data_IF_768551986533
#
_entry.id   IF_768551986533
#
_cell.length_a   1.000
_cell.length_b   1.000
_cell.length_c   1.000
_cell.angle_alpha   90.00
_cell.angle_beta   90.00
_cell.angle_gamma   90.00
#
_symmetry.space_group_name_H-M   'P 1'
#
loop_
_entity.id
_entity.type
_entity.pdbx_description
1 polymer ?
#
# COMPACT_ATOMS: atom_id res chain seq x y z
N UNK A 1 -53.54 -1.93 29.18
CA UNK A 1 -52.63 -1.18 30.21
C UNK A 1 -51.48 -2.05 30.39
N UNK A 2 -50.53 -1.56 28.84
CA UNK A 2 -49.06 -2.40 28.88
C UNK A 2 -48.04 -1.07 29.59
N UNK A 3 -47.58 -2.01 30.68
CA UNK A 3 -46.74 -1.28 31.90
C UNK A 3 -45.32 -0.66 31.16
N UNK A 4 -45.02 0.28 31.25
CA UNK A 4 -43.70 0.67 30.96
C UNK A 4 -42.86 0.48 32.64
N UNK A 5 -42.14 -0.64 32.15
CA UNK A 5 -41.48 -1.66 33.14
C UNK A 5 -39.56 -1.36 32.61
N UNK A 6 -39.25 -0.91 31.84
CA UNK A 6 -37.97 -1.18 30.50
C UNK A 6 -37.39 0.06 30.56
N UNK A 7 -37.69 1.13 30.99
CA UNK A 7 -37.31 2.24 31.49
C UNK A 7 -36.04 2.60 32.07
N UNK A 8 -36.40 1.75 33.08
CA UNK A 8 -34.91 1.71 34.67
C UNK A 8 -34.11 0.88 34.82
N UNK A 9 -33.59 -0.17 34.08
CA UNK A 9 -32.39 -0.61 33.94
C UNK A 9 -31.15 -0.38 33.79
N UNK A 10 -30.61 -0.24 35.03
CA UNK A 10 -29.20 0.27 35.46
C UNK A 10 -28.05 -0.03 33.93
N UNK A 11 -27.64 0.68 33.81
CA UNK A 11 -26.63 0.44 32.64
C UNK A 11 -25.68 -0.47 32.98
N UNK A 12 -26.08 -1.97 32.45
CA UNK A 12 -24.81 -3.00 32.81
C UNK A 12 -23.51 -2.49 31.96
N UNK A 13 -22.67 -2.77 33.13
CA UNK A 13 -21.24 -2.63 32.79
C UNK A 13 -20.62 -3.30 31.77
N UNK A 14 -20.41 -2.25 30.82
CA UNK A 14 -19.59 -2.86 29.13
C UNK A 14 -18.53 -3.92 30.09
N UNK A 15 -18.11 -5.03 29.89
CA UNK A 15 -17.14 -5.67 30.17
C UNK A 15 -16.38 -5.45 29.02
N UNK A 16 -15.29 -4.80 29.07
CA UNK A 16 -14.24 -4.51 28.37
C UNK A 16 -13.57 -5.93 28.21
N UNK A 17 -13.64 -6.68 26.85
CA UNK A 17 -12.55 -7.59 26.92
C UNK A 17 -10.94 -7.28 26.29
N UNK A 18 -10.45 -7.54 27.00
CA UNK A 18 -9.20 -6.85 27.75
C UNK A 18 -8.02 -7.73 26.99
N UNK A 19 -8.52 -9.18 26.68
CA UNK A 19 -7.52 -9.42 25.78
C UNK A 19 -7.52 -9.46 24.27
N UNK A 20 -8.70 -9.21 23.99
CA UNK A 20 -8.66 -8.61 22.45
C UNK A 20 -8.13 -7.23 22.06
N UNK A 21 -8.58 -6.32 23.18
CA UNK A 21 -7.86 -4.88 23.11
C UNK A 21 -6.51 -4.80 22.98
N UNK A 22 -5.82 -5.68 24.00
CA UNK A 22 -4.33 -5.90 23.85
C UNK A 22 -3.90 -6.50 22.80
N UNK A 23 -4.46 -7.36 21.67
CA UNK A 23 -4.45 -7.98 20.68
C UNK A 23 -4.40 -7.15 19.64
N UNK A 24 -5.65 -5.90 19.55
CA UNK A 24 -5.71 -4.78 18.49
C UNK A 24 -4.66 -3.73 18.62
N UNK A 25 -4.28 -3.59 19.65
CA UNK A 25 -2.89 -2.45 20.33
C UNK A 25 -1.60 -3.22 19.71
N UNK A 26 -1.31 -4.23 19.77
CA UNK A 26 -0.24 -5.10 19.14
C UNK A 26 -0.36 -4.93 18.11
N UNK A 27 -1.41 -5.61 17.32
CA UNK A 27 -1.94 -5.59 15.28
C UNK A 27 -1.73 -3.69 15.21
N UNK A 28 -2.52 -2.80 15.40
CA UNK A 28 -2.10 -1.43 15.39
C UNK A 28 -0.71 -1.10 14.88
N UNK A 29 0.09 -1.66 16.05
CA UNK A 29 1.79 -1.15 16.28
C UNK A 29 2.13 -2.02 15.26
N UNK A 30 2.09 -3.19 14.88
CA UNK A 30 2.49 -4.24 13.80
C UNK A 30 2.56 -3.58 12.12
N UNK A 31 1.31 -3.13 12.44
CA UNK A 31 0.55 -2.62 11.36
C UNK A 31 1.53 -1.28 10.71
N UNK A 32 1.29 0.11 11.71
CA UNK A 32 2.45 0.91 11.67
C UNK A 32 3.84 0.91 11.04
N UNK A 33 4.62 -0.19 12.03
CA UNK A 33 5.96 -0.58 11.88
C UNK A 33 6.18 -1.07 10.48
N UNK A 34 5.29 -1.75 9.86
CA UNK A 34 5.28 -2.44 8.31
C UNK A 34 4.85 -1.55 7.46
N UNK A 35 4.09 -0.48 7.73
CA UNK A 35 3.42 0.51 7.07
C UNK A 35 4.94 1.47 6.85
N UNK A 36 5.75 1.74 7.60
CA UNK A 36 6.72 2.72 7.60
C UNK A 36 8.04 2.02 7.09
N UNK A 37 8.06 0.81 6.77
CA UNK A 37 9.07 0.34 6.21
C UNK A 37 8.65 0.32 4.61
N UNK A 38 7.59 -0.36 4.58
CA UNK A 38 7.13 -0.08 3.15
C UNK A 38 6.61 0.70 2.15
N UNK A 39 6.38 1.78 2.99
CA UNK A 39 7.20 2.98 2.66
C UNK A 39 8.33 3.58 2.25
N UNK A 40 9.22 3.15 3.29
CA UNK A 40 10.43 3.63 2.91
C UNK A 40 11.28 2.73 1.58
N UNK A 41 10.68 1.46 1.56
CA UNK A 41 11.03 0.48 0.42
C UNK A 41 10.61 1.25 -0.22
N UNK A 42 9.83 1.57 -1.01
CA UNK A 42 8.85 2.11 -2.04
C UNK A 42 9.49 3.70 -2.90
N UNK A 43 10.21 4.56 -1.33
CA UNK A 43 10.27 5.60 -1.88
C UNK A 43 12.06 5.56 -2.68
N UNK A 44 12.21 4.24 -1.76
CA UNK A 44 14.07 4.42 -2.49
C UNK A 44 13.93 3.60 -3.77
N UNK A 45 12.72 2.57 -4.20
CA UNK A 45 12.49 1.81 -5.41
C UNK A 45 12.31 3.24 -6.47
N UNK A 46 11.39 3.93 -6.58
CA UNK A 46 11.13 5.41 -7.18
C UNK A 46 12.49 6.17 -7.43
N UNK A 47 13.39 6.43 -6.45
CA UNK A 47 14.46 7.02 -6.37
C UNK A 47 15.57 6.46 -7.38
N UNK A 48 15.02 4.92 -7.33
CA UNK A 48 16.51 4.15 -8.15
C UNK A 48 16.01 3.95 -9.28
N UNK A 49 14.16 3.81 -9.48
CA UNK A 49 13.72 4.08 -11.12
C UNK A 49 14.14 5.21 -12.05
N UNK A 50 14.53 6.62 -10.76
CA UNK A 50 14.57 7.89 -11.49
C UNK A 50 16.35 7.95 -11.90
N UNK A 51 17.06 7.14 -11.02
CA UNK A 51 18.52 7.23 -11.48
C UNK A 51 18.76 5.89 -12.61
N UNK A 52 17.93 5.19 -12.93
CA UNK A 52 17.98 4.01 -13.99
C UNK A 52 17.62 4.93 -15.36
N UNK A 53 16.31 5.62 -15.54
CA UNK A 53 16.13 6.20 -16.48
C UNK A 53 16.93 7.42 -17.13
N UNK A 54 17.59 7.77 -16.37
CA UNK A 54 19.02 9.00 -16.63
C UNK A 54 20.29 8.03 -16.95
N UNK A 55 20.40 6.79 -17.03
CA UNK A 55 21.57 6.29 -17.44
C UNK A 55 21.44 6.21 -19.08
N UNK A 56 22.35 6.63 -19.60
CA UNK A 56 22.82 6.94 -20.99
C UNK A 56 23.65 5.47 -21.21
N UNK A 57 24.44 5.10 -20.53
CA UNK A 57 24.84 3.18 -20.58
C UNK A 57 24.05 2.35 -20.84
N UNK A 58 23.96 1.90 -22.46
CA UNK A 58 22.83 0.77 -22.15
C UNK A 58 23.22 -0.49 -21.41
N UNK A 59 24.48 -0.49 -21.40
CA UNK A 59 24.69 -2.14 -20.37
C UNK A 59 24.80 -1.79 -19.30
N UNK A 60 24.75 -0.30 -18.49
CA UNK A 60 24.84 -0.24 -17.23
C UNK A 60 23.49 -0.50 -17.06
N UNK A 61 22.64 0.58 -17.88
CA UNK A 61 20.78 0.63 -17.76
C UNK A 61 20.24 -0.54 -17.63
N UNK A 62 20.46 -1.60 -18.69
CA UNK A 62 20.16 -3.15 -18.81
C UNK A 62 20.61 -3.55 -17.18
N UNK A 63 21.44 -3.72 -17.10
CA UNK A 63 21.85 -4.70 -15.49
C UNK A 63 20.65 -3.69 -14.25
N UNK A 64 20.82 -2.65 -14.25
CA UNK A 64 19.98 -2.09 -13.47
C UNK A 64 18.43 -1.87 -13.42
N UNK A 65 17.82 -1.68 -14.62
CA UNK A 65 16.66 -2.49 -15.04
C UNK A 65 16.27 -3.90 -13.99
N UNK A 66 17.37 -4.62 -14.40
CA UNK A 66 17.05 -6.09 -13.64
C UNK A 66 17.35 -6.15 -12.71
N UNK A 67 18.02 -5.83 -11.88
CA UNK A 67 18.30 -5.23 -10.33
C UNK A 67 16.90 -4.43 -9.68
N UNK A 68 16.47 -3.18 -10.13
CA UNK A 68 14.93 -3.12 -9.87
C UNK A 68 14.23 -3.73 -10.07
N UNK A 69 13.82 -4.62 -11.26
CA UNK A 69 12.45 -5.71 -11.34
C UNK A 69 12.93 -6.48 -10.54
N UNK A 70 13.95 -6.82 -10.14
CA UNK A 70 14.05 -7.66 -9.17
C UNK A 70 13.64 -7.17 -7.19
N UNK A 71 13.80 -6.07 -7.19
CA UNK A 71 13.52 -5.14 -5.66
C UNK A 71 12.10 -5.32 -6.27
N UNK A 72 11.45 -5.12 -7.12
CA UNK A 72 9.82 -4.40 -7.28
C UNK A 72 9.08 -5.65 -6.71
N UNK A 73 9.75 -7.11 -7.23
CA UNK A 73 9.38 -8.31 -6.81
C UNK A 73 9.28 -8.56 -5.55
N UNK A 74 10.32 -8.64 -4.93
CA UNK A 74 10.62 -8.02 -3.32
C UNK A 74 9.53 -7.42 -3.19
N UNK A 75 9.32 -6.06 -3.06
CA UNK A 75 8.32 -5.24 -2.10
C UNK A 75 7.16 -6.04 -2.47
N UNK A 76 6.79 -6.39 -3.80
CA UNK A 76 5.28 -7.03 -4.10
C UNK A 76 5.27 -8.30 -3.11
N UNK A 77 6.39 -9.48 -2.50
CA UNK A 77 5.97 -10.14 -1.91
C UNK A 77 5.53 -9.80 -0.74
N UNK A 78 6.14 -8.68 0.26
CA UNK A 78 5.83 -8.15 1.24
C UNK A 78 5.25 -7.44 1.65
N UNK A 79 4.47 -6.84 0.52
CA UNK A 79 2.77 -6.12 0.75
C UNK A 79 1.98 -7.03 0.68
N UNK A 80 2.13 -7.88 -0.08
CA UNK A 80 1.19 -9.67 -0.46
C UNK A 80 1.12 -10.04 1.33
N UNK A 81 2.29 -10.20 1.81
CA UNK A 81 2.39 -11.01 3.00
C UNK A 81 1.84 -9.80 4.28
N UNK A 82 1.49 -8.59 4.04
CA UNK A 82 1.21 -7.95 4.75
C UNK A 82 -0.06 -7.60 4.69
N UNK A 83 -1.12 -7.37 3.42
CA UNK A 83 -2.31 -7.21 3.22
C UNK A 83 -3.07 -8.51 3.69
N UNK A 84 -2.33 -9.94 3.17
CA UNK A 84 -2.75 -11.15 3.56
C UNK A 84 -2.89 -11.18 5.18
N UNK A 85 -1.76 -10.77 6.17
CA UNK A 85 -2.04 -10.54 7.69
C UNK A 85 -2.95 -9.40 8.07
N UNK A 86 -3.08 -8.48 7.67
CA UNK A 86 -4.08 -7.45 8.03
C UNK A 86 -5.39 -8.29 7.65
N UNK A 87 -5.77 -8.47 6.93
CA UNK A 87 -6.74 -9.29 6.44
C UNK A 87 -7.63 -10.55 7.72
N UNK A 88 -6.09 -11.45 8.23
CA UNK A 88 -6.66 -12.37 8.98
C UNK A 88 -6.08 -11.93 10.78
N UNK A 89 -5.68 -10.64 11.01
CA UNK A 89 -5.23 -10.79 12.22
C UNK A 89 -6.04 -9.07 12.46
N UNK A 90 -5.49 -8.22 11.73
CA UNK A 90 -6.21 -6.52 12.16
C UNK A 90 -7.43 -6.45 11.85
N UNK A 91 -8.09 -6.56 10.92
CA UNK A 91 -9.16 -6.25 10.57
C UNK A 91 -10.57 -7.02 11.11
N UNK A 92 -10.12 -8.36 12.05
CA UNK A 92 -11.41 -8.76 12.90
C UNK A 92 -11.75 -7.73 13.98
N UNK A 93 -9.98 -7.79 14.74
CA UNK A 93 -10.47 -7.25 15.91
C UNK A 93 -10.46 -5.52 15.69
N UNK A 94 -10.01 -4.80 14.58
CA UNK A 94 -10.99 -3.63 13.90
C UNK A 94 -12.51 -3.87 13.94
N UNK A 95 -13.00 -4.81 13.34
CA UNK A 95 -14.21 -4.98 13.07
C UNK A 95 -14.73 -5.03 14.45
N UNK A 96 -14.36 -5.62 15.49
CA UNK A 96 -15.10 -5.91 16.58
C UNK A 96 -14.86 -4.79 17.50
N UNK A 97 -13.68 -3.54 17.45
CA UNK A 97 -13.90 -2.33 18.75
C UNK A 97 -14.50 -1.29 18.00
N UNK A 98 -14.63 -0.95 16.65
CA UNK A 98 -14.75 -0.06 16.05
C UNK A 98 -16.40 -0.47 15.51
N UNK A 99 -17.36 -1.20 16.13
CA UNK A 99 -18.36 -2.05 15.75
C UNK A 99 -19.11 -1.59 14.26
N UNK A 100 -18.01 -1.14 13.24
CA UNK A 100 -18.01 -0.46 12.40
C UNK A 100 -18.71 -1.96 10.80
N UNK A 101 -19.48 -1.30 9.73
CA UNK A 101 -19.65 -1.91 8.97
C UNK A 101 -18.31 -2.27 7.74
N UNK A 102 -18.44 -3.28 7.14
CA UNK A 102 -17.40 -4.19 6.29
C UNK A 102 -17.49 -3.21 5.54
N UNK A 103 -17.60 -1.92 4.85
CA UNK A 103 -17.95 -0.75 4.12
C UNK A 103 -16.12 -0.15 3.89
N UNK A 104 -15.53 -0.06 5.18
CA UNK A 104 -14.66 0.73 5.46
C UNK A 104 -13.15 -0.31 4.96
N UNK A 105 -13.64 -1.56 5.04
CA UNK A 105 -12.81 -2.60 4.32
C UNK A 105 -12.70 -2.58 3.27
N UNK A 106 -13.93 -2.15 2.25
CA UNK A 106 -13.69 -2.95 0.82
C UNK A 106 -13.38 -1.24 0.27
N UNK A 107 -13.52 -0.57 0.91
CA UNK A 107 -12.76 0.88 0.54
C UNK A 107 -11.14 0.38 0.33
N UNK A 108 -10.16 0.10 1.44
CA UNK A 108 -8.92 -0.70 1.38
C UNK A 108 -8.69 -1.65 0.59
N UNK A 109 -9.59 -2.63 0.62
CA UNK A 109 -9.02 -3.57 -0.75
C UNK A 109 -9.38 -2.77 -1.86
N UNK A 110 -10.03 -2.11 -1.93
CA UNK A 110 -10.15 -1.26 -3.48
C UNK A 110 -8.73 -0.62 -3.95
N UNK A 111 -7.68 -0.41 -2.87
CA UNK A 111 -7.34 0.47 -2.79
C UNK A 111 -5.64 -0.26 -3.04
N UNK A 112 -5.60 -1.57 -2.15
CA UNK A 112 -4.69 -2.72 -2.86
C UNK A 112 -4.91 -3.06 -4.03
N UNK A 113 -6.12 -3.32 -4.58
CA UNK A 113 -6.17 -4.30 -5.81
C UNK A 113 -5.83 -3.01 -6.86
N UNK A 114 -5.64 -1.52 -6.95
CA UNK A 114 -5.73 -0.63 -7.63
C UNK A 114 -3.81 -0.30 -7.31
N UNK A 115 -3.38 -0.80 -6.37
CA UNK A 115 -2.01 -0.65 -5.96
C UNK A 115 -1.50 -1.16 -6.78
N UNK A 116 -1.90 -2.43 -6.75
CA UNK A 116 -1.32 -4.03 -7.39
C UNK A 116 -1.18 -3.87 -9.43
N UNK A 117 -2.46 -3.22 -9.45
CA UNK A 117 -2.34 -2.81 -10.40
C UNK A 117 -1.31 -2.06 -11.52
N UNK A 118 -0.92 -0.87 -10.36
CA UNK A 118 -0.03 0.03 -11.02
C UNK A 118 1.33 -0.36 -10.90
N UNK A 119 1.65 -1.36 -10.22
CA UNK A 119 2.91 -2.28 -9.30
C UNK A 119 3.27 -3.14 -10.84
N UNK A 120 1.80 -3.75 -11.51
CA UNK A 120 1.58 -5.09 -12.79
C UNK A 120 2.20 -4.16 -13.77
N UNK A 121 1.85 -3.04 -13.65
CA UNK A 121 2.13 -2.41 -14.96
C UNK A 121 3.44 -2.09 -15.40
N UNK A 122 4.20 -1.98 -14.59
CA UNK A 122 5.77 -1.80 -14.55
C UNK A 122 6.20 -3.01 -14.86
N UNK A 123 6.06 -4.30 -14.36
CA UNK A 123 5.96 -5.86 -15.12
C UNK A 123 5.82 -5.91 -16.57
N UNK A 124 5.06 -5.66 -17.01
CA UNK A 124 3.55 -5.17 -18.83
C UNK A 124 5.31 -4.57 -18.98
N UNK A 125 5.85 -3.43 -19.08
CA UNK A 125 6.50 -2.27 -19.82
C UNK A 125 7.92 -3.34 -19.69
N UNK A 126 8.46 -3.50 -18.51
CA UNK A 126 9.54 -4.58 -18.27
C UNK A 126 9.85 -6.18 -18.56
N UNK A 127 8.96 -6.44 -18.47
CA UNK A 127 9.45 -7.58 -19.65
C UNK A 127 8.74 -8.08 -21.01
N UNK A 128 8.36 -6.76 -21.68
CA UNK A 128 8.29 -6.55 -23.08
C UNK A 128 9.80 -6.42 -23.62
N UNK A 129 10.44 -6.37 -22.67
CA UNK A 129 11.89 -5.76 -23.13
C UNK A 129 12.73 -7.51 -23.25
N UNK A 130 12.24 -8.75 -23.00
CA UNK A 130 13.16 -9.80 -23.16
C UNK A 130 13.68 -9.89 -24.17
N UNK A 131 14.59 -10.87 -24.35
CA UNK A 131 15.82 -10.88 -25.54
C UNK A 131 15.16 -11.51 -26.93
N UNK A 132 14.44 -10.76 -27.77
CA UNK A 132 14.37 -10.94 -28.92
C UNK A 132 15.59 -10.06 -29.95
N UNK A 133 15.48 -10.96 -30.43
CA UNK A 133 16.82 -11.18 -31.62
C UNK A 133 17.06 -9.53 -32.31
N UNK A 134 18.03 -8.83 -31.35
CA UNK A 134 17.86 -7.27 -31.68
C UNK A 134 18.57 -7.95 -33.81
N UNK A 135 18.14 -7.15 -34.81
CA UNK A 135 18.81 -6.61 -35.92
C UNK A 135 19.88 -5.73 -35.51
N UNK A 136 20.71 -6.08 -35.72
CA UNK A 136 22.71 -5.75 -35.79
C UNK A 136 22.56 -4.41 -36.60
N UNK A 137 21.68 -3.54 -36.35
CA UNK A 137 21.63 -2.41 -37.30
C UNK A 137 20.17 -1.62 -37.39
N UNK A 138 20.45 -0.62 -36.44
CA UNK A 138 18.73 0.40 -36.34
C UNK A 138 18.87 1.00 -35.01
N UNK A 139 19.16 2.33 -35.04
CA UNK A 139 19.05 3.51 -33.94
C UNK A 139 17.79 3.45 -33.60
N UNK A 140 17.82 3.65 -32.04
CA UNK A 140 16.66 4.21 -31.26
C UNK A 140 15.53 3.57 -30.38
N UNK A 141 15.66 2.89 -30.20
CA UNK A 141 14.59 2.45 -29.13
C UNK A 141 14.94 2.95 -27.79
N UNK A 142 14.47 3.73 -27.19
CA UNK A 142 14.65 4.20 -25.79
C UNK A 142 13.38 3.77 -24.78
N UNK A 143 14.40 2.88 -24.07
CA UNK A 143 13.40 2.19 -23.26
C UNK A 143 12.26 2.99 -22.27
N UNK A 144 10.77 2.73 -22.69
CA UNK A 144 9.40 3.85 -22.03
C UNK A 144 9.41 3.02 -20.42
N UNK A 145 9.84 1.86 -20.12
CA UNK A 145 9.22 1.29 -18.96
C UNK A 145 9.97 2.02 -17.51
N UNK A 146 11.40 2.49 -17.42
CA UNK A 146 11.50 3.38 -16.50
C UNK A 146 10.90 4.68 -16.71
N UNK A 147 10.28 5.08 -17.78
CA UNK A 147 9.63 6.46 -17.90
C UNK A 147 8.33 5.99 -17.10
N UNK A 148 7.59 5.05 -16.71
CA UNK A 148 6.57 4.79 -16.07
C UNK A 148 6.06 5.34 -14.79
N UNK A 149 7.19 4.60 -14.22
CA UNK A 149 7.35 4.81 -12.32
C UNK A 149 7.98 6.19 -12.52
N UNK A 150 8.90 6.65 -13.01
CA UNK A 150 9.15 8.37 -13.28
C UNK A 150 8.36 9.36 -13.63
N UNK A 151 7.29 9.08 -14.48
CA UNK A 151 6.00 9.92 -14.67
C UNK A 151 4.69 9.90 -13.88
N UNK A 152 4.66 9.10 -12.41
CA UNK A 152 4.06 9.37 -11.65
C UNK A 152 4.48 10.79 -11.00
N UNK A 153 4.05 11.73 -11.13
CA UNK A 153 4.63 13.35 -11.16
C UNK A 153 4.82 13.49 -9.82
N UNK A 154 6.13 14.05 -9.30
CA UNK A 154 6.02 14.72 -7.58
C UNK A 154 4.94 15.70 -7.65
N UNK A 155 4.58 15.52 -7.01
CA UNK A 155 3.07 16.13 -6.27
C UNK A 155 3.68 17.37 -5.42
N UNK A 156 4.94 18.23 -6.05
CA UNK A 156 5.61 19.01 -5.80
C UNK A 156 5.24 20.44 -5.96
N UNK A 157 4.25 21.10 -6.97
CA UNK A 157 4.29 22.22 -7.66
C UNK A 157 2.51 22.15 -8.00
N UNK A 158 1.71 21.17 -7.54
CA UNK A 158 0.20 21.65 -7.44
C UNK A 158 0.41 22.28 -5.49
N UNK A 159 -0.26 23.80 -5.42
CA UNK A 159 0.05 24.39 -4.45
C UNK A 159 -0.92 23.60 -3.26
N UNK A 160 -0.22 23.80 -1.75
CA UNK A 160 -0.86 23.30 -0.74
C UNK A 160 -2.50 23.43 -0.57
N UNK A 161 -3.23 22.29 -1.53
CA UNK A 161 -4.30 21.98 -1.29
C UNK A 161 -4.20 20.63 -0.78
N UNK A 162 -4.84 20.09 0.71
CA UNK A 162 -5.39 18.99 0.91
C UNK A 162 -5.02 17.63 0.09
N UNK A 163 -4.30 17.21 0.19
CA UNK A 163 -4.00 15.54 -0.41
C UNK A 163 -3.98 15.09 1.07
N UNK A 164 -6.01 15.17 1.44
CA UNK A 164 -6.56 14.12 2.48
C UNK A 164 -7.21 12.82 1.56
N UNK A 165 -6.65 12.71 0.13
CA UNK A 165 -7.71 11.40 -0.32
C UNK A 165 -6.72 10.19 -1.00
N UNK A 166 -5.73 9.91 -0.80
CA UNK A 166 -4.96 8.92 -1.33
C UNK A 166 -4.33 8.15 0.71
N UNK A 167 -5.40 8.59 1.42
CA UNK A 167 -4.95 8.14 2.74
C UNK A 167 -5.78 7.05 3.73
N UNK A 168 -6.14 6.69 2.76
CA UNK A 168 -7.40 6.12 3.72
C UNK A 168 -7.06 4.68 4.51
N UNK A 169 -5.79 4.17 4.77
CA UNK A 169 -5.62 3.30 5.43
C UNK A 169 -4.81 4.34 6.77
N UNK A 170 -4.59 5.16 6.59
CA UNK A 170 -3.74 6.30 7.71
C UNK A 170 -4.87 6.89 8.29
N UNK A 171 -5.71 6.95 7.66
CA UNK A 171 -6.89 7.98 8.61
C UNK A 171 -8.30 6.85 9.27
N UNK A 172 -7.99 5.62 8.72
CA UNK A 172 -8.81 4.13 9.89
C UNK A 172 -7.74 4.11 11.00
N UNK A 173 -6.49 4.52 11.02
CA UNK A 173 -5.59 4.00 12.07
C UNK A 173 -5.43 5.48 13.01
N UNK A 174 -5.35 6.64 12.37
CA UNK A 174 -6.14 7.92 13.22
C UNK A 174 -7.21 7.86 14.12
N UNK A 175 -8.36 6.99 12.90
CA UNK A 175 -9.14 6.93 14.19
C UNK A 175 -9.85 5.98 15.52
N UNK A 176 -8.62 5.48 15.39
CA UNK A 176 -8.19 4.08 16.40
C UNK A 176 -7.42 5.42 17.68
N UNK A 177 -6.89 6.18 17.42
CA UNK A 177 -6.08 6.68 18.54
C UNK A 177 -7.40 8.05 19.46
N UNK A 178 -8.19 8.31 18.61
CA UNK A 178 -9.59 9.53 19.27
C UNK A 178 -10.01 8.93 20.76
N UNK A 179 -9.72 7.95 21.32
CA UNK A 179 -9.70 7.97 23.18
C UNK A 179 -8.91 7.34 23.73
#
# INVERSE_FOLDING_TARGET
>A
MKTNREANRPPQPVEIDIERYAHLNEAVNRARQEHDALEAELADLYAQACTVRKDEDVVHLNANVRILNERVKHFMTEWSAHIAWEKTELFPYAAWYLETEPDLFALMELDYGLAERFIGSFFEHAGASGPADLPRGGEGAVFPAAASLCLLEKPAERGAGDYRHAGGSLECLQLLKAD
#
